data_IF_511158409579
#
_entry.id   IF_511158409579
#
_cell.length_a   1.000
_cell.length_b   1.000
_cell.length_c   1.000
_cell.angle_alpha   90.00
_cell.angle_beta   90.00
_cell.angle_gamma   90.00
#
_symmetry.space_group_name_H-M   'P 1'
#
loop_
_entity.id
_entity.type
_entity.pdbx_description
1 polymer ?
#
# COMPACT_ATOMS: atom_id res chain seq x y z
N UNK A 1 9.88 -22.02 5.96
CA UNK A 1 9.82 -21.14 6.06
C UNK A 1 11.11 -20.35 5.78
N UNK A 2 11.79 -19.92 4.61
CA UNK A 2 12.76 -19.33 4.55
C UNK A 2 13.15 -18.00 5.09
N UNK A 3 13.70 -18.31 6.34
CA UNK A 3 14.08 -17.13 7.12
C UNK A 3 14.82 -15.68 6.34
N UNK A 4 14.78 -14.88 6.34
CA UNK A 4 15.17 -13.40 5.57
C UNK A 4 16.25 -13.19 6.12
N UNK A 5 17.59 -13.90 5.40
CA UNK A 5 18.79 -13.33 5.36
C UNK A 5 19.34 -11.87 5.16
N UNK A 6 20.39 -11.37 5.13
CA UNK A 6 21.21 -9.95 5.25
C UNK A 6 21.42 -10.35 3.47
N UNK A 7 21.10 -9.48 2.34
CA UNK A 7 21.84 -9.36 1.26
C UNK A 7 20.48 -10.46 0.33
N UNK A 8 19.55 -11.20 0.39
CA UNK A 8 18.34 -11.39 0.15
C UNK A 8 17.67 -10.48 -0.58
N UNK A 9 16.94 -10.69 -1.49
CA UNK A 9 16.62 -10.05 -2.33
C UNK A 9 14.68 -10.25 -2.43
N UNK A 10 14.30 -8.57 -2.09
CA UNK A 10 12.92 -8.36 -1.64
C UNK A 10 12.65 -7.71 -2.59
N UNK A 11 11.17 -7.34 -3.18
CA UNK A 11 10.66 -6.66 -3.31
C UNK A 11 9.99 -5.56 -2.77
N UNK A 12 10.36 -4.09 -3.02
CA UNK A 12 9.41 -3.25 -2.66
C UNK A 12 9.41 -1.69 -3.32
N UNK A 13 8.46 -0.91 -3.20
CA UNK A 13 8.35 0.79 -3.16
C UNK A 13 9.26 1.45 -2.93
N UNK A 14 10.19 1.51 -3.70
CA UNK A 14 11.03 2.58 -3.94
C UNK A 14 10.91 4.30 -4.43
N UNK A 15 11.30 4.59 -3.10
CA UNK A 15 10.73 6.42 -3.28
C UNK A 15 11.23 7.25 -4.09
N UNK A 16 13.02 6.61 -4.38
CA UNK A 16 13.00 7.37 -5.91
C UNK A 16 13.50 6.81 -7.48
N UNK A 17 12.41 5.95 -7.27
CA UNK A 17 12.16 5.01 -8.63
C UNK A 17 10.66 5.17 -9.03
N UNK A 18 10.06 5.97 -7.64
CA UNK A 18 8.83 5.49 -7.92
C UNK A 18 7.89 4.21 -7.96
N UNK A 19 8.14 3.49 -7.70
CA UNK A 19 7.74 1.90 -8.47
C UNK A 19 8.34 0.80 -7.82
N UNK A 20 7.54 -0.28 -7.98
CA UNK A 20 8.37 -1.24 -7.26
C UNK A 20 9.62 -1.92 -7.92
N UNK A 21 10.59 -1.91 -6.96
CA UNK A 21 11.74 -2.79 -7.50
C UNK A 21 12.13 -3.93 -6.69
N UNK A 22 13.05 -4.66 -7.56
CA UNK A 22 13.84 -5.56 -6.36
C UNK A 22 15.14 -4.56 -5.54
N UNK A 23 15.05 -5.39 -4.23
CA UNK A 23 16.20 -4.81 -3.37
C UNK A 23 16.70 -5.83 -2.47
N UNK A 24 17.92 -5.11 -2.30
CA UNK A 24 18.52 -6.14 -1.30
C UNK A 24 18.10 -5.74 0.73
N UNK A 25 18.40 -6.42 1.22
CA UNK A 25 17.86 -6.52 2.47
C UNK A 25 19.50 -6.35 3.14
N UNK A 26 19.34 -4.94 3.77
CA UNK A 26 20.34 -4.21 4.25
C UNK A 26 20.32 -4.34 5.68
N UNK A 27 19.62 -4.65 6.60
CA UNK A 27 18.71 -4.30 8.36
C UNK A 27 18.31 -5.55 7.98
N UNK A 28 17.92 -6.35 9.27
CA UNK A 28 16.90 -7.12 9.97
C UNK A 28 17.01 -6.97 11.21
N UNK A 29 15.39 -6.52 11.63
CA UNK A 29 14.88 -6.39 12.95
C UNK A 29 13.87 -7.69 13.14
N UNK A 30 13.88 -8.41 14.44
CA UNK A 30 13.15 -9.50 14.33
C UNK A 30 13.08 -10.72 13.54
N UNK A 31 14.02 -10.54 12.90
CA UNK A 31 13.98 -11.85 12.06
C UNK A 31 13.22 -11.02 10.50
N UNK A 32 12.98 -9.61 10.59
CA UNK A 32 11.84 -8.79 9.25
C UNK A 32 12.99 -7.91 8.41
N UNK A 33 12.88 -7.96 7.37
CA UNK A 33 13.55 -6.70 6.61
C UNK A 33 13.31 -5.55 7.38
N UNK A 34 14.24 -4.34 8.08
CA UNK A 34 13.92 -2.86 8.25
C UNK A 34 14.37 -2.61 7.29
N UNK A 35 15.60 -2.37 7.05
CA UNK A 35 15.60 -1.31 5.83
C UNK A 35 16.64 -2.62 4.64
N UNK A 36 16.06 -1.58 3.02
CA UNK A 36 16.74 -2.53 1.88
C UNK A 36 17.10 -1.30 1.39
N UNK A 37 18.11 -1.89 -0.14
CA UNK A 37 18.88 -1.08 -0.81
C UNK A 37 18.59 -1.33 -2.10
N UNK A 38 17.45 -0.32 -2.84
CA UNK A 38 17.02 -0.52 -3.82
C UNK A 38 17.94 -1.06 -5.02
N UNK A 39 18.50 -1.81 -6.09
CA UNK A 39 19.20 -2.47 -6.66
C UNK A 39 19.72 -1.58 -8.19
N UNK A 40 18.10 -0.69 -8.47
CA UNK A 40 18.41 -0.13 -9.66
C UNK A 40 19.17 1.51 -9.23
N UNK A 41 18.65 1.99 -8.16
CA UNK A 41 19.18 3.33 -7.53
C UNK A 41 20.19 3.09 -6.93
N UNK A 42 20.04 2.60 -6.05
CA UNK A 42 21.41 2.27 -5.02
C UNK A 42 20.82 2.97 -3.58
N UNK A 43 19.80 3.66 -3.39
CA UNK A 43 19.43 4.09 -2.31
C UNK A 43 18.60 3.47 -1.44
N UNK A 44 19.18 3.86 0.22
CA UNK A 44 18.64 2.95 1.21
C UNK A 44 17.32 3.57 1.71
N UNK A 45 16.50 2.98 2.08
CA UNK A 45 15.20 3.07 2.55
C UNK A 45 14.56 2.07 3.87
N UNK A 46 13.91 2.18 4.25
CA UNK A 46 12.93 2.05 5.61
C UNK A 46 11.92 1.10 4.48
N UNK A 47 11.88 -0.52 4.56
CA UNK A 47 11.21 -1.46 3.92
C UNK A 47 9.47 -0.81 4.29
N UNK A 48 9.01 -0.44 3.09
CA UNK A 48 7.22 -0.19 3.57
C UNK A 48 6.03 -1.69 3.01
N UNK A 49 6.91 -2.77 3.16
CA UNK A 49 6.39 -3.59 2.66
C UNK A 49 5.21 -3.61 1.65
N UNK A 50 5.89 -2.95 -0.08
CA UNK A 50 5.07 -3.14 -1.33
C UNK A 50 4.56 -2.23 -1.29
N UNK A 51 4.03 -1.31 -0.04
CA UNK A 51 2.95 -0.25 0.22
C UNK A 51 3.61 1.08 -0.60
N UNK A 52 2.76 1.38 -1.85
CA UNK A 52 3.34 2.73 -2.29
C UNK A 52 2.41 3.97 -1.43
N UNK A 53 3.51 4.66 -0.76
CA UNK A 53 3.49 6.15 0.39
C UNK A 53 1.51 6.50 -0.29
N UNK A 54 0.46 6.95 0.43
CA UNK A 54 -0.50 7.50 0.05
C UNK A 54 -0.66 8.16 -0.54
N UNK A 55 -1.49 8.57 -1.80
CA UNK A 55 -0.72 9.45 -2.77
C UNK A 55 -1.84 11.17 -2.12
N UNK A 56 -1.42 12.08 -2.18
CA UNK A 56 -1.66 13.30 -1.60
C UNK A 56 -3.61 13.53 -1.63
N UNK A 57 -4.25 12.82 -2.36
CA UNK A 57 -5.37 12.85 -2.60
C UNK A 57 -5.94 11.74 -1.58
N UNK A 58 -5.68 10.46 -1.41
CA UNK A 58 -6.44 10.19 -0.35
C UNK A 58 -5.99 10.62 1.24
N UNK A 59 -4.75 11.00 1.57
CA UNK A 59 -4.70 12.07 2.50
C UNK A 59 -6.31 12.74 2.68
N UNK A 60 -6.19 13.62 1.91
CA UNK A 60 -6.99 14.49 1.90
C UNK A 60 -8.53 13.88 1.88
N UNK A 61 -8.84 13.21 1.34
CA UNK A 61 -9.91 11.85 1.48
C UNK A 61 -9.89 11.40 2.84
N UNK A 62 -9.13 11.22 3.59
CA UNK A 62 -9.30 10.72 4.49
C UNK A 62 -9.66 11.44 5.91
N UNK A 63 -9.05 12.62 5.65
CA UNK A 63 -8.75 13.97 6.46
C UNK A 63 -10.57 14.32 6.13
N UNK A 64 -10.85 14.45 5.42
CA UNK A 64 -12.47 15.12 4.91
C UNK A 64 -13.19 13.95 5.77
N UNK A 65 -13.31 12.44 5.60
CA UNK A 65 -14.03 11.65 6.42
C UNK A 65 -13.69 11.76 7.99
N UNK A 66 -12.32 11.87 8.41
CA UNK A 66 -12.46 12.03 9.81
C UNK A 66 -13.34 13.45 10.68
N UNK A 67 -13.13 14.18 9.56
CA UNK A 67 -13.75 15.56 9.75
C UNK A 67 -15.17 15.24 9.89
N UNK A 68 -15.76 14.58 8.62
CA UNK A 68 -17.37 14.29 8.82
C UNK A 68 -17.74 13.19 9.93
N UNK A 69 -16.62 12.12 10.22
CA UNK A 69 -17.22 11.35 11.40
C UNK A 69 -16.93 12.23 12.85
N UNK A 70 -16.08 12.94 13.05
CA UNK A 70 -16.73 13.91 14.15
C UNK A 70 -17.76 14.93 14.17
N UNK A 71 -17.99 15.23 13.03
CA UNK A 71 -19.34 15.86 13.11
C UNK A 71 -20.99 15.01 13.48
N UNK A 72 -20.54 13.72 13.52
CA UNK A 72 -21.91 12.90 13.40
C UNK A 72 -22.01 12.21 14.85
N UNK A 73 -21.05 12.58 16.07
CA UNK A 73 -21.08 11.98 17.66
C UNK A 73 -22.09 12.84 18.00
N UNK A 74 -22.93 14.43 17.39
CA UNK A 74 -23.77 14.80 17.86
C UNK A 74 -25.33 14.41 16.90
N UNK A 75 -25.67 12.78 17.00
CA UNK A 75 -27.00 12.72 16.27
C UNK A 75 -26.88 11.31 15.61
N UNK A 76 -27.98 10.41 16.54
CA UNK A 76 -28.80 9.75 16.01
C UNK A 76 -28.79 9.05 14.47
N UNK A 77 -29.00 7.78 14.69
CA UNK A 77 -28.85 7.02 13.36
C UNK A 77 -30.48 7.23 12.58
N UNK A 78 -30.38 6.99 10.71
CA UNK A 78 -30.90 5.91 10.86
C UNK A 78 -30.91 4.90 9.59
N UNK A 79 -31.17 3.42 9.65
CA UNK A 79 -31.31 2.77 8.71
C UNK A 79 -31.59 2.76 7.37
N UNK A 80 -31.40 2.45 6.35
CA UNK A 80 -31.83 1.61 5.51
C UNK A 80 -31.27 1.37 3.92
N UNK A 81 -30.81 -0.38 4.04
CA UNK A 81 -31.54 -0.86 2.63
C UNK A 81 -31.27 0.04 1.03
N UNK A 82 -30.33 -0.24 0.65
CA UNK A 82 -30.61 -1.22 -0.93
C UNK A 82 -29.91 -1.40 -1.98
N UNK A 83 -29.58 -2.53 -1.93
CA UNK A 83 -28.70 -2.86 -3.66
C UNK A 83 -29.97 -2.88 -4.39
N UNK A 84 -29.81 -3.01 -5.92
CA UNK A 84 -29.58 -3.99 -6.87
C UNK A 84 -28.89 -4.10 -7.98
N UNK A 85 -28.43 -4.80 -8.30
CA UNK A 85 -27.94 -5.96 -9.59
C UNK A 85 -27.45 -5.41 -10.29
N UNK A 86 -25.71 -6.34 -10.76
CA UNK A 86 -25.16 -6.91 -11.89
C UNK A 86 -25.48 -6.64 -13.86
N UNK A 87 -24.76 -5.83 -13.87
CA UNK A 87 -24.28 -6.72 -15.41
C UNK A 87 -22.88 -7.21 -16.05
N UNK A 88 -22.81 -8.55 -16.12
CA UNK A 88 -21.71 -9.03 -16.85
C UNK A 88 -21.81 -8.87 -18.33
N UNK A 89 -20.68 -8.21 -18.70
CA UNK A 89 -19.94 -8.69 -20.17
C UNK A 89 -18.23 -8.94 -20.26
N UNK A 90 -18.20 -9.63 -20.58
CA UNK A 90 -17.95 -10.45 -21.68
C UNK A 90 -16.66 -10.26 -22.97
N UNK A 91 -15.49 -11.10 -22.45
CA UNK A 91 -14.71 -11.00 -23.52
C UNK A 91 -14.46 -9.96 -24.71
N UNK A 92 -12.95 -9.37 -24.79
CA UNK A 92 -12.29 -9.45 -26.31
C UNK A 92 -10.87 -9.88 -25.87
N UNK A 93 -10.36 -11.19 -26.34
CA UNK A 93 -10.05 -11.05 -27.35
C UNK A 93 -8.82 -10.29 -28.04
N UNK A 94 -7.86 -10.34 -27.77
CA UNK A 94 -6.25 -9.85 -29.29
C UNK A 94 -5.78 -10.85 -29.05
N UNK A 95 -5.01 -12.00 -29.69
CA UNK A 95 -4.79 -11.60 -31.11
C UNK A 95 -2.67 -10.84 -31.02
#
# INVERSE_FOLDING_TARGET
MDEQRLGDVIDDHCVKCRRITNHSIVSLVNGQAAKVRCRTCYHDHDYRHEQAPPSKKELKKAEALAAAALASEDGDQPSAISEPAKKDKAKSEYA
#
